data_IF_058478046185
#
_entry.id   IF_058478046185
#
_cell.length_a   1.000
_cell.length_b   1.000
_cell.length_c   1.000
_cell.angle_alpha   90.00
_cell.angle_beta   90.00
_cell.angle_gamma   90.00
#
_symmetry.space_group_name_H-M   'P 1'
#
loop_
_entity.id
_entity.type
_entity.pdbx_description
1 polymer ?
#
# COMPACT_ATOMS: atom_id res chain seq x y z
N UNK A 1 -16.16 16.54 13.79
CA UNK A 1 -15.69 16.04 12.27
C UNK A 1 -13.88 15.38 12.87
N UNK A 2 -13.78 14.36 11.68
CA UNK A 2 -12.35 14.07 11.63
C UNK A 2 -11.31 14.68 10.97
N UNK A 3 -10.00 15.10 11.62
CA UNK A 3 -8.82 15.75 10.88
C UNK A 3 -8.23 14.79 10.43
N UNK A 4 -8.42 14.41 8.76
CA UNK A 4 -7.54 13.52 8.58
C UNK A 4 -6.12 13.70 8.45
N UNK A 5 -5.92 15.12 8.44
CA UNK A 5 -4.23 15.89 8.59
C UNK A 5 -3.46 14.71 9.60
N UNK A 6 -4.27 14.83 10.30
CA UNK A 6 -3.55 13.82 11.82
C UNK A 6 -3.40 12.21 11.50
N UNK A 7 -3.62 12.09 10.46
CA UNK A 7 -3.55 10.51 9.60
C UNK A 7 -3.07 9.98 8.65
N UNK A 8 -2.60 8.92 8.83
CA UNK A 8 -1.69 8.43 7.51
C UNK A 8 -2.39 7.69 6.56
N UNK A 9 -2.17 7.42 4.87
CA UNK A 9 -3.09 6.30 3.93
C UNK A 9 -1.82 6.10 3.74
N UNK A 10 -1.96 4.53 3.93
CA UNK A 10 -0.67 3.72 3.37
C UNK A 10 -1.66 2.61 2.16
N UNK A 11 -1.11 3.14 0.90
CA UNK A 11 -1.25 2.82 -0.24
C UNK A 11 -0.11 1.91 -0.95
N UNK A 12 -0.79 0.08 -0.48
CA UNK A 12 1.12 -0.49 -1.07
C UNK A 12 0.32 -0.87 -3.02
N UNK A 13 1.21 -0.90 -3.67
CA UNK A 13 1.16 -1.26 -5.10
C UNK A 13 0.29 0.06 -5.68
N UNK A 14 0.94 1.09 -4.96
CA UNK A 14 0.80 2.34 -6.30
C UNK A 14 1.42 2.79 -7.47
N UNK A 15 0.66 1.92 -8.15
CA UNK A 15 0.97 2.02 -9.58
C UNK A 15 0.10 2.94 -10.49
N UNK A 16 0.89 3.29 -11.86
CA UNK A 16 0.54 4.03 -12.34
C UNK A 16 -1.05 4.62 -13.01
N UNK A 17 -1.59 3.96 -12.40
CA UNK A 17 -3.15 4.17 -12.83
C UNK A 17 -3.73 4.21 -11.39
N UNK A 18 -4.59 2.69 -11.10
CA UNK A 18 -5.79 2.96 -9.80
C UNK A 18 -4.72 3.39 -8.47
N UNK A 19 -3.34 3.06 -8.51
CA UNK A 19 -2.91 2.78 -7.54
C UNK A 19 -2.44 4.60 -7.42
N UNK A 20 -2.30 5.50 -8.44
CA UNK A 20 -1.73 6.15 -8.20
C UNK A 20 -2.67 7.20 -8.19
N UNK A 21 -4.34 7.29 -8.56
CA UNK A 21 -5.37 7.89 -8.36
C UNK A 21 -5.91 8.22 -7.05
N UNK A 22 -6.23 6.53 -6.43
CA UNK A 22 -6.08 6.91 -4.95
C UNK A 22 -5.34 7.13 -3.92
N UNK A 23 -3.71 7.49 -3.89
CA UNK A 23 -3.24 7.86 -3.47
C UNK A 23 -3.31 9.87 -3.80
N UNK A 24 -3.75 9.88 -4.67
CA UNK A 24 -3.98 11.43 -4.86
C UNK A 24 -5.48 12.26 -4.07
N UNK A 25 -6.16 10.84 -4.16
CA UNK A 25 -7.48 11.09 -4.02
C UNK A 25 -7.36 11.44 -2.22
N UNK A 26 -6.67 10.54 -2.10
CA UNK A 26 -6.51 10.13 -0.09
C UNK A 26 -6.01 12.02 0.16
N UNK A 27 -4.77 12.21 -0.28
CA UNK A 27 -4.06 13.30 -0.04
C UNK A 27 -5.25 14.61 -0.21
N UNK A 28 -5.62 14.60 -1.08
CA UNK A 28 -7.22 15.48 -1.40
C UNK A 28 -8.25 16.18 -0.55
N UNK A 29 -8.06 14.42 0.63
CA UNK A 29 -8.92 14.99 1.35
C UNK A 29 -8.21 14.93 3.24
N UNK A 30 -7.03 15.24 2.76
CA UNK A 30 -5.78 15.79 3.74
C UNK A 30 -5.24 14.74 4.62
N UNK A 31 -5.23 13.48 4.14
CA UNK A 31 -4.43 12.51 4.74
C UNK A 31 -2.59 12.46 4.10
N UNK A 32 -1.84 12.14 4.87
CA UNK A 32 -0.66 12.04 5.08
C UNK A 32 -0.60 10.86 4.40
N UNK A 33 -0.33 10.40 2.91
CA UNK A 33 -0.46 9.52 2.21
C UNK A 33 1.47 8.85 2.01
N UNK A 34 1.34 7.83 2.28
CA UNK A 34 2.53 6.58 1.71
C UNK A 34 2.48 6.20 0.82
N UNK A 35 2.74 6.50 -0.31
CA UNK A 35 2.48 5.10 -1.57
C UNK A 35 4.08 4.54 -1.45
N UNK A 36 3.82 3.24 -1.77
CA UNK A 36 4.79 1.87 -1.89
C UNK A 36 4.50 1.10 -3.46
N UNK A 37 5.81 1.11 -3.75
CA UNK A 37 5.98 0.32 -4.95
C UNK A 37 7.36 -0.40 -4.14
N UNK A 38 7.27 -1.85 -5.16
CA UNK A 38 8.71 -2.44 -4.93
C UNK A 38 10.42 -1.54 -5.00
N UNK A 39 11.12 -1.64 -4.49
CA UNK A 39 12.44 -1.21 -4.71
C UNK A 39 12.66 -0.31 -5.87
N UNK A 40 13.04 -1.31 -6.66
CA UNK A 40 12.72 -1.23 -8.44
C UNK A 40 12.20 0.00 -8.91
N UNK A 41 11.28 0.46 -8.12
CA UNK A 41 10.20 1.60 -8.60
C UNK A 41 10.06 2.52 -7.78
N UNK A 42 11.27 3.13 -6.75
CA UNK A 42 11.45 3.74 -6.00
C UNK A 42 10.81 5.34 -6.79
N UNK A 43 11.99 5.41 -7.77
CA UNK A 43 11.83 6.97 -8.40
C UNK A 43 10.18 7.10 -9.29
N UNK A 44 9.58 5.92 -9.52
CA UNK A 44 8.50 6.80 -9.60
C UNK A 44 7.22 7.09 -8.47
N UNK A 45 7.35 6.23 -7.68
CA UNK A 45 6.95 6.59 -6.24
C UNK A 45 6.97 7.88 -5.73
N UNK A 46 8.05 8.26 -5.68
CA UNK A 46 9.06 9.31 -5.27
C UNK A 46 8.07 10.82 -6.57
N UNK A 47 8.21 10.24 -7.59
CA UNK A 47 7.55 11.31 -8.59
C UNK A 47 6.37 11.80 -8.04
N UNK A 48 5.42 10.64 -7.68
CA UNK A 48 4.20 10.90 -7.43
C UNK A 48 4.04 11.56 -6.55
N UNK A 49 4.61 11.26 -5.33
CA UNK A 49 4.67 12.20 -3.84
C UNK A 49 5.23 13.25 -4.07
N UNK A 50 6.53 13.84 -5.06
CA UNK A 50 6.35 14.84 -5.42
C UNK A 50 5.40 16.19 -5.98
N UNK A 51 4.46 15.39 -7.11
CA UNK A 51 3.32 15.70 -7.26
C UNK A 51 2.11 16.18 -6.79
N UNK A 52 2.28 15.33 -5.59
CA UNK A 52 0.95 15.86 -4.20
C UNK A 52 1.65 16.62 -3.63
N UNK A 53 2.91 16.68 -3.45
CA UNK A 53 3.39 17.90 -2.25
C UNK A 53 3.33 19.08 -2.81
N UNK A 54 4.17 19.26 -4.54
CA UNK A 54 3.32 20.80 -5.26
C UNK A 54 2.39 20.91 -4.97
N UNK A 55 1.37 20.40 -5.37
CA UNK A 55 -0.24 20.89 -5.01
C UNK A 55 -1.00 21.06 -3.97
N UNK A 56 0.48 20.70 -2.85
CA UNK A 56 -0.41 20.93 -1.07
C UNK A 56 -0.86 20.29 -0.34
N UNK A 57 -0.66 18.87 -1.02
CA UNK A 57 -0.88 17.95 0.13
C UNK A 57 0.21 17.30 0.83
N UNK A 58 0.25 16.62 0.86
CA UNK A 58 1.24 15.57 1.79
C UNK A 58 1.28 14.17 1.57
N UNK A 59 3.23 13.81 0.52
CA UNK A 59 2.93 12.58 0.54
C UNK A 59 4.85 12.20 0.62
N UNK A 60 4.93 10.85 1.03
CA UNK A 60 6.58 10.27 0.86
C UNK A 60 6.07 8.73 0.66
N UNK A 61 6.95 9.02 -0.43
CA UNK A 61 7.16 7.79 -1.51
C UNK A 61 7.92 6.66 -1.01
N UNK A 62 7.87 5.41 -0.54
CA UNK A 62 8.29 3.75 -0.47
C UNK A 62 8.65 3.04 -1.35
N UNK A 63 10.09 2.37 -1.27
CA UNK A 63 10.55 1.37 -1.72
C UNK A 63 10.00 0.00 -1.19
N UNK A 64 9.10 -0.89 -0.77
CA UNK A 64 8.57 -2.22 -0.22
C UNK A 64 8.22 -2.98 -1.02
N UNK A 65 8.83 -4.48 -0.83
CA UNK A 65 8.59 -5.35 -1.55
C UNK A 65 7.67 -6.01 -0.54
N UNK A 66 5.96 -5.97 -0.80
CA UNK A 66 4.89 -6.58 0.35
C UNK A 66 5.02 -7.93 0.57
N UNK A 67 6.15 -8.67 -0.52
CA UNK A 67 6.38 -10.12 -0.06
C UNK A 67 7.38 -10.35 1.13
N UNK A 68 8.49 -9.21 1.19
CA UNK A 68 9.21 -9.36 2.61
C UNK A 68 8.73 -8.68 3.63
N UNK A 69 8.64 -9.92 4.79
CA UNK A 69 7.95 -9.85 5.91
C UNK A 69 8.76 -8.65 6.94
N UNK A 70 10.23 -8.69 7.20
CA UNK A 70 10.93 -7.43 7.41
C UNK A 70 10.62 -5.88 7.01
N UNK A 71 10.53 -5.66 5.46
CA UNK A 71 10.39 -4.73 5.12
C UNK A 71 8.93 -4.60 5.34
N UNK A 72 7.99 -5.17 5.30
CA UNK A 72 6.32 -4.79 5.45
C UNK A 72 6.38 -4.32 6.87
N UNK A 73 7.03 -4.81 8.22
CA UNK A 73 7.11 -4.55 9.44
C UNK A 73 7.76 -3.10 9.43
N UNK A 74 9.11 -3.06 8.99
CA UNK A 74 9.71 -1.59 9.06
C UNK A 74 9.10 -0.53 8.54
N UNK A 75 8.01 -0.68 7.57
CA UNK A 75 7.80 0.08 6.64
C UNK A 75 6.51 0.55 7.42
N UNK A 76 5.44 0.10 8.24
CA UNK A 76 4.00 0.05 8.99
C UNK A 76 5.01 0.75 10.12
N UNK A 77 5.99 0.79 10.69
CA UNK A 77 6.54 1.02 12.19
C UNK A 77 6.66 2.39 11.92
N UNK A 78 7.73 2.96 10.47
CA UNK A 78 8.30 4.38 10.44
C UNK A 78 6.86 4.88 10.02
N UNK A 79 5.75 4.90 9.07
CA UNK A 79 4.64 4.75 9.16
C UNK A 79 3.92 5.87 10.24
N UNK A 80 3.77 4.72 11.55
CA UNK A 80 3.09 4.86 12.51
C UNK A 80 3.96 5.78 13.36
N UNK A 81 5.17 5.36 13.69
CA UNK A 81 5.98 6.33 14.53
C UNK A 81 6.26 7.72 13.93
N UNK A 82 7.07 7.86 13.13
CA UNK A 82 6.96 8.64 12.34
C UNK A 82 6.79 9.94 11.38
N UNK A 83 5.71 9.53 11.05
CA UNK A 83 4.44 10.09 9.96
C UNK A 83 3.38 10.75 10.82
N UNK A 84 2.31 9.54 10.65
CA UNK A 84 1.36 9.67 11.52
C UNK A 84 0.55 8.66 12.10
N UNK A 85 -0.32 8.17 12.30
CA UNK A 85 -1.29 7.14 13.03
C UNK A 85 -2.22 6.76 11.65
N UNK A 86 -1.42 5.16 11.76
CA UNK A 86 -2.15 4.71 10.02
C UNK A 86 -3.84 4.69 10.32
N UNK A 87 -4.46 5.26 9.58
CA UNK A 87 -6.04 5.46 9.58
C UNK A 87 -6.81 4.17 8.35
N UNK A 88 -5.92 4.70 6.89
CA UNK A 88 -6.42 3.96 5.71
C UNK A 88 -4.91 2.78 5.75
N UNK A 89 -5.02 1.78 4.93
CA UNK A 89 -4.47 0.89 4.42
C UNK A 89 -5.43 0.34 2.92
N UNK A 90 -4.63 0.76 1.70
CA UNK A 90 -5.11 0.00 0.71
C UNK A 90 -4.01 -1.04 0.26
N UNK A 91 -3.95 -2.04 -0.17
CA UNK A 91 -3.68 -3.63 -0.91
C UNK A 91 -4.19 -3.78 -2.14
N UNK A 92 -3.35 -3.00 -3.24
CA UNK A 92 -3.73 -2.91 -4.56
C UNK A 92 -2.69 -3.64 -5.47
N UNK A 93 -1.93 -4.40 -5.02
CA UNK A 93 -1.03 -4.78 -6.15
C UNK A 93 -2.04 -6.36 -6.60
N UNK A 94 -1.73 -6.05 -8.21
CA UNK A 94 -2.20 -7.13 -8.97
C UNK A 94 -1.69 -8.09 -9.72
N UNK A 95 -1.89 -9.49 -9.49
CA UNK A 95 -1.23 -10.50 -10.33
C UNK A 95 -1.92 -11.51 -11.20
N UNK A 96 -2.55 -10.51 -11.84
CA UNK A 96 -3.02 -11.18 -13.04
C UNK A 96 -2.31 -11.85 -14.26
N UNK A 97 -2.36 -13.52 -13.76
CA UNK A 97 -2.41 -13.58 -15.00
C UNK A 97 -3.09 -14.64 -15.56
N UNK A 98 -3.18 -14.53 -16.57
CA UNK A 98 -4.27 -16.15 -17.72
C UNK A 98 -2.98 -16.96 -18.07
N UNK A 99 -3.36 -18.38 -17.56
CA UNK A 99 -3.04 -19.53 -17.66
C UNK A 99 -3.97 -20.62 -17.82
N UNK A 100 -3.87 -21.40 -18.93
CA UNK A 100 -4.97 -22.61 -18.22
C UNK A 100 -4.78 -23.39 -17.36
N UNK A 101 -5.46 -23.86 -16.58
CA UNK A 101 -4.80 -24.86 -15.54
C UNK A 101 -3.92 -26.07 -15.74
N UNK A 102 -3.82 -26.65 -16.89
CA UNK A 102 -3.00 -27.53 -17.16
C UNK A 102 -1.39 -27.29 -17.57
N UNK A 103 -1.75 -26.07 -18.14
CA UNK A 103 -0.40 -25.33 -18.81
C UNK A 103 -0.18 -24.44 -16.96
N UNK A 104 -0.70 -24.62 -16.31
CA UNK A 104 -0.22 -23.72 -15.28
C UNK A 104 0.82 -24.27 -14.19
N UNK A 105 2.21 -23.86 -14.58
CA UNK A 105 3.01 -24.44 -13.54
C UNK A 105 2.78 -23.75 -12.26
N UNK A 106 3.75 -24.92 -11.43
CA UNK A 106 3.74 -24.86 -9.67
C UNK A 106 4.38 -23.38 -9.73
N UNK A 107 5.68 -23.15 -10.37
CA UNK A 107 5.99 -21.93 -9.96
C UNK A 107 5.43 -20.34 -10.19
N UNK A 108 4.73 -20.97 -11.48
CA UNK A 108 3.48 -19.10 -11.78
C UNK A 108 2.61 -19.33 -10.44
N UNK A 109 1.82 -20.27 -10.43
CA UNK A 109 1.21 -20.25 -8.97
C UNK A 109 1.57 -19.75 -7.67
N UNK A 110 3.06 -20.86 -7.20
CA UNK A 110 3.58 -20.19 -6.55
C UNK A 110 3.72 -18.18 -6.48
N UNK A 111 3.90 -17.69 -7.39
CA UNK A 111 4.69 -16.68 -7.18
C UNK A 111 3.17 -15.80 -7.65
N UNK A 112 2.20 -15.90 -7.83
CA UNK A 112 0.95 -15.30 -8.28
C UNK A 112 0.16 -15.31 -6.40
N UNK A 113 0.53 -16.08 -6.15
CA UNK A 113 -0.22 -16.91 -4.68
C UNK A 113 0.98 -15.46 -3.54
N UNK A 114 2.67 -15.89 -3.93
CA UNK A 114 2.94 -14.66 -2.94
C UNK A 114 2.48 -13.14 -2.94
N UNK A 115 2.30 -12.46 -4.19
CA UNK A 115 1.93 -11.51 -4.90
C UNK A 115 0.58 -10.71 -3.69
N UNK A 116 -0.73 -12.38 -4.49
CA UNK A 116 -1.33 -11.65 -3.87
C UNK A 116 -2.13 -11.75 -2.57
N UNK A 117 -2.27 -13.57 -2.71
CA UNK A 117 -2.25 -13.46 -1.40
C UNK A 117 -1.23 -13.68 0.33
N UNK A 118 -0.38 -13.74 0.10
CA UNK A 118 0.93 -13.57 1.08
C UNK A 118 0.77 -12.52 1.12
N UNK A 119 1.42 -11.84 0.23
CA UNK A 119 1.56 -10.23 0.65
C UNK A 119 0.29 -9.54 1.43
N UNK A 120 -0.63 -9.79 0.60
CA UNK A 120 -2.35 -9.39 1.60
C UNK A 120 -2.15 -9.40 2.88
N UNK A 121 -1.85 -11.05 3.13
CA UNK A 121 -1.81 -11.45 4.89
C UNK A 121 -0.70 -10.86 5.47
N UNK A 122 0.39 -10.49 4.61
CA UNK A 122 1.46 -9.81 6.04
C UNK A 122 0.96 -8.11 5.56
N UNK A 123 0.43 -7.43 4.79
CA UNK A 123 0.13 -6.18 5.24
C UNK A 123 -1.31 -6.25 5.80
N UNK A 124 -2.29 -6.91 5.80
CA UNK A 124 -3.49 -6.89 6.68
C UNK A 124 -3.12 -7.58 8.17
N UNK A 125 -1.98 -8.43 8.29
CA UNK A 125 -1.70 -8.33 9.89
C UNK A 125 -0.70 -7.09 10.68
N UNK A 126 -0.06 -6.40 9.71
CA UNK A 126 0.59 -5.42 10.28
C UNK A 126 -0.34 -4.36 10.43
N UNK A 127 -1.44 -4.05 9.43
CA UNK A 127 -2.48 -3.12 9.75
C UNK A 127 -3.37 -3.25 11.12
N UNK A 128 -3.53 -4.38 11.21
CA UNK A 128 -4.26 -4.46 12.20
C UNK A 128 -3.64 -4.39 13.47
N UNK A 129 -2.06 -4.55 13.51
CA UNK A 129 -1.57 -4.68 15.01
C UNK A 129 -1.75 -2.93 15.29
N UNK A 130 -1.57 -2.17 14.76
CA UNK A 130 -1.81 -0.69 14.87
C UNK A 130 -3.28 -0.07 15.16
N UNK A 131 -4.15 -0.84 14.36
CA UNK A 131 -5.71 -0.24 13.99
C UNK A 131 -6.11 -0.87 15.04
N UNK A 132 -6.08 -2.19 15.93
CA UNK A 132 -6.93 -2.93 16.52
C UNK A 132 -6.92 -2.42 18.36
N UNK A 133 -5.51 -1.21 18.49
CA UNK A 133 -5.09 -0.42 19.53
C UNK A 133 -6.09 0.47 19.95
N UNK A 134 -6.22 0.99 18.52
CA UNK A 134 -7.19 2.57 18.40
C UNK A 134 -8.54 1.70 18.64
N UNK A 135 -8.86 0.35 18.42
CA UNK A 135 -10.87 0.64 17.91
C UNK A 135 -10.94 0.96 16.69
N UNK A 136 -9.86 2.17 15.73
CA UNK A 136 -10.23 2.59 14.27
C UNK A 136 -9.10 2.05 13.71
N UNK A 137 -10.01 2.63 12.18
CA UNK A 137 -8.95 2.16 10.99
C UNK A 137 -9.39 1.41 10.10
N UNK A 138 -9.32 1.76 8.69
CA UNK A 138 -9.85 0.68 7.53
C UNK A 138 -8.45 0.27 6.68
N UNK A 139 -8.64 -1.50 6.42
CA UNK A 139 -8.07 -2.23 5.61
C UNK A 139 -9.10 -2.44 4.11
N UNK A 140 -8.26 -2.21 3.12
CA UNK A 140 -8.99 -2.61 2.17
C UNK A 140 -8.20 -3.46 1.13
N UNK A 141 -8.81 -4.75 0.04
CA UNK A 141 -8.41 -5.25 -0.73
C UNK A 141 -8.62 -4.97 -1.92
N UNK A 142 -7.88 -4.62 -3.24
CA UNK A 142 -8.69 -4.57 -4.46
C UNK A 142 -8.83 -5.60 -4.95
N UNK A 143 -9.78 -6.26 -5.28
CA UNK A 143 -9.92 -7.79 -6.51
C UNK A 143 -10.32 -7.44 -7.87
N UNK A 144 -9.93 -8.27 -8.35
CA UNK A 144 -10.83 -8.57 -9.64
C UNK A 144 -11.96 -9.66 -9.94
N UNK A 145 -12.85 -9.09 -10.71
CA UNK A 145 -13.78 -9.51 -10.57
C UNK A 145 -13.54 -10.98 -12.15
#
# INVERSE_FOLDING_TARGET
MKDFSKYSAIIIGAGDATGAALTKKFAENGYRVCPARRPRSIDKVNKLAEEINTSGGWAKGFGVDARDEDAIKSFFKEVEEDIAPIDVVIFNPGANVYFPIEDTTSRVFKKVWEMAAFAGFLTGREATKYMKQRNEGSIFFTGAT
#
